data_IF_140713235344
#
_entry.id   IF_140713235344
#
_cell.length_a   1.000
_cell.length_b   1.000
_cell.length_c   1.000
_cell.angle_alpha   90.00
_cell.angle_beta   90.00
_cell.angle_gamma   90.00
#
_symmetry.space_group_name_H-M   'P 1'
#
loop_
_entity.id
_entity.type
_entity.pdbx_description
1 polymer ?
#
# COMPACT_ATOMS: atom_id res chain seq x y z
N UNK A 1 -2.95 -17.13 1.19
CA UNK A 1 -3.60 -16.57 2.22
C UNK A 1 -3.60 -15.29 2.63
N UNK A 2 -4.63 -14.77 1.76
CA UNK A 2 -4.70 -12.83 1.78
C UNK A 2 -4.74 -12.31 2.55
N UNK A 3 -4.11 -11.24 3.13
CA UNK A 3 -3.50 -10.37 4.11
C UNK A 3 -5.36 -9.95 4.57
N UNK A 4 -4.85 -10.36 6.22
CA UNK A 4 -6.29 -10.09 6.75
C UNK A 4 -5.93 -8.32 7.04
N UNK A 5 -7.26 -7.92 6.33
CA UNK A 5 -7.70 -6.72 6.26
C UNK A 5 -7.99 -5.98 7.65
N UNK A 6 -6.62 -4.99 7.66
CA UNK A 6 -6.79 -4.41 8.81
C UNK A 6 -7.88 -3.51 8.86
N UNK A 7 -8.43 -2.51 9.59
CA UNK A 7 -9.82 -1.50 9.78
C UNK A 7 -8.84 -0.34 9.66
N UNK A 8 -9.37 0.26 8.71
CA UNK A 8 -8.75 2.20 8.85
C UNK A 8 -9.24 2.57 10.30
N UNK A 9 -8.16 3.29 10.86
CA UNK A 9 -8.06 3.55 11.89
C UNK A 9 -9.50 4.61 11.89
N UNK A 10 -10.30 4.70 12.95
CA UNK A 10 -11.34 5.70 13.39
C UNK A 10 -10.67 7.44 12.78
N UNK A 11 -10.99 7.66 11.93
CA UNK A 11 -11.11 9.18 11.13
C UNK A 11 -10.51 9.33 10.08
N UNK A 12 -10.27 7.59 9.25
CA UNK A 12 -9.47 8.51 7.98
C UNK A 12 -10.51 8.79 7.17
N UNK A 13 -10.14 9.65 6.16
CA UNK A 13 -10.85 10.71 5.30
C UNK A 13 -11.43 9.87 4.31
N UNK A 14 -10.63 8.23 3.70
CA UNK A 14 -11.37 7.91 2.48
C UNK A 14 -11.09 6.84 2.97
N UNK A 15 -11.69 6.46 4.35
CA UNK A 15 -12.67 5.40 4.72
C UNK A 15 -13.99 5.35 3.92
N UNK A 16 -13.90 4.60 2.80
CA UNK A 16 -15.14 4.26 1.84
C UNK A 16 -16.00 3.68 3.52
N UNK A 17 -14.65 2.75 3.71
CA UNK A 17 -15.16 1.95 5.49
C UNK A 17 -15.99 2.94 6.21
N UNK A 18 -15.94 4.10 6.44
CA UNK A 18 -16.27 5.37 7.35
C UNK A 18 -18.03 5.23 7.36
N UNK A 19 -18.76 4.71 8.17
CA UNK A 19 -19.95 4.38 8.18
C UNK A 19 -20.51 6.15 8.09
N UNK A 20 -21.32 6.10 6.41
CA UNK A 20 -21.59 7.34 5.92
C UNK A 20 -23.25 7.66 7.13
N UNK A 21 -23.00 6.87 7.82
CA UNK A 21 -24.41 7.01 8.57
C UNK A 21 -24.40 7.95 10.08
N UNK A 22 -22.76 8.66 10.44
CA UNK A 22 -22.62 9.74 11.14
C UNK A 22 -22.14 10.62 10.24
N UNK A 23 -22.78 11.69 9.31
CA UNK A 23 -22.81 12.70 8.43
C UNK A 23 -22.27 14.10 9.46
N UNK A 24 -21.58 13.62 10.28
CA UNK A 24 -21.11 15.09 11.13
C UNK A 24 -19.56 14.79 11.04
N UNK A 25 -19.10 14.17 9.17
CA UNK A 25 -17.44 14.83 8.74
C UNK A 25 -17.38 15.12 7.51
N UNK A 26 -16.95 16.67 7.82
CA UNK A 26 -16.65 17.60 7.05
C UNK A 26 -16.08 17.01 5.52
N UNK A 27 -16.60 18.49 4.72
CA UNK A 27 -16.36 18.56 3.90
C UNK A 27 -14.59 18.90 3.55
N UNK A 28 -14.26 19.49 3.90
CA UNK A 28 -12.34 19.62 4.11
C UNK A 28 -11.71 18.50 4.01
N UNK A 29 -12.45 17.24 3.93
CA UNK A 29 -11.51 15.98 3.98
C UNK A 29 -11.57 15.58 2.37
N UNK A 30 -12.49 15.87 1.61
CA UNK A 30 -12.78 15.48 0.17
C UNK A 30 -11.50 15.76 -0.84
N UNK A 31 -11.42 17.09 -0.60
CA UNK A 31 -10.35 18.12 -0.80
C UNK A 31 -8.87 17.48 -0.67
N UNK A 32 -8.84 16.68 0.40
CA UNK A 32 -7.83 16.28 0.92
C UNK A 32 -7.70 14.71 0.96
N UNK A 33 -8.40 13.96 0.15
CA UNK A 33 -8.67 12.38 -0.20
C UNK A 33 -7.78 12.25 -0.98
N UNK A 34 -7.56 10.58 -1.20
CA UNK A 34 -6.18 9.97 -1.60
C UNK A 34 -6.82 10.15 -3.29
N UNK A 35 -7.93 10.35 -3.62
CA UNK A 35 -8.62 10.57 -4.95
C UNK A 35 -8.93 11.79 -5.26
N UNK A 36 -8.27 12.80 -4.90
CA UNK A 36 -8.26 14.51 -4.90
C UNK A 36 -6.55 14.53 -4.71
N UNK A 37 -5.80 13.78 -4.24
CA UNK A 37 -4.29 14.01 -4.26
C UNK A 37 -3.44 13.63 -5.61
N UNK A 38 -4.69 12.61 -6.26
CA UNK A 38 -4.28 11.88 -7.74
C UNK A 38 -4.66 12.88 -8.60
N UNK A 39 -5.52 13.90 -8.34
CA UNK A 39 -6.08 14.32 -9.51
C UNK A 39 -5.96 15.93 -9.65
N UNK A 40 -4.72 16.42 -7.98
CA UNK A 40 -4.46 17.77 -7.70
C UNK A 40 -3.06 17.97 -7.93
N UNK A 41 -2.29 18.88 -8.58
CA UNK A 41 -0.89 19.86 -8.20
C UNK A 41 -0.68 19.95 -6.64
N UNK A 42 0.61 19.37 -6.13
CA UNK A 42 1.20 19.47 -5.02
C UNK A 42 2.29 19.81 -5.19
N UNK A 43 3.13 21.37 -4.26
CA UNK A 43 4.54 21.49 -4.10
C UNK A 43 4.81 21.12 -2.70
N UNK A 44 5.51 20.31 -3.13
CA UNK A 44 6.71 19.78 -1.81
C UNK A 44 7.87 20.82 -1.69
N UNK A 45 7.89 21.30 -1.13
CA UNK A 45 9.25 21.57 -0.15
C UNK A 45 10.45 20.74 0.22
N UNK A 46 11.33 19.89 -0.08
CA UNK A 46 12.08 18.91 0.57
C UNK A 46 14.01 18.90 1.10
N UNK A 47 14.31 18.90 2.10
CA UNK A 47 15.49 18.69 2.13
C UNK A 47 15.70 17.35 2.93
N UNK A 48 16.51 16.47 2.10
CA UNK A 48 17.54 15.39 2.21
C UNK A 48 18.41 15.13 3.23
N UNK A 49 19.32 14.74 4.05
CA UNK A 49 20.27 14.25 4.38
C UNK A 49 20.47 12.62 4.09
N UNK A 50 21.87 12.33 3.87
CA UNK A 50 21.91 10.61 3.57
C UNK A 50 23.02 10.67 4.13
N UNK A 51 23.69 9.38 4.81
CA UNK A 51 24.73 8.95 5.31
C UNK A 51 24.66 7.49 4.08
N UNK A 52 26.13 6.93 3.75
CA UNK A 52 26.12 5.91 3.36
C UNK A 52 27.58 5.65 3.88
N UNK A 53 27.08 4.27 4.11
CA UNK A 53 29.01 3.16 4.07
C UNK A 53 28.60 2.13 3.26
N UNK A 54 29.80 2.50 2.60
CA UNK A 54 30.16 1.27 2.00
C UNK A 54 32.04 0.32 1.49
N UNK A 55 31.63 -0.63 1.46
CA UNK A 55 33.19 -1.45 1.54
C UNK A 55 32.64 -2.78 0.57
N UNK A 56 31.93 -2.56 -0.54
CA UNK A 56 32.07 -3.59 -1.39
C UNK A 56 32.97 -3.47 -2.56
N UNK A 57 33.57 -5.00 -2.31
CA UNK A 57 35.13 -5.33 -2.99
C UNK A 57 34.66 -4.87 -4.84
N UNK A 58 33.40 -4.42 -4.74
CA UNK A 58 33.21 -4.56 -6.76
C UNK A 58 32.17 -4.44 -6.73
N UNK A 59 31.59 -3.03 -7.41
CA UNK A 59 30.59 -2.19 -7.77
C UNK A 59 28.89 -3.21 -8.36
N UNK A 60 29.47 -3.71 -9.46
CA UNK A 60 28.51 -4.05 -10.23
C UNK A 60 27.78 -6.05 -9.40
N UNK A 61 28.93 -6.61 -9.31
CA UNK A 61 28.92 -7.81 -8.62
C UNK A 61 29.58 -8.03 -7.58
N UNK A 62 29.32 -7.57 -6.58
CA UNK A 62 29.74 -7.63 -5.03
C UNK A 62 29.99 -8.85 -4.87
N UNK A 63 31.44 -9.85 -4.01
CA UNK A 63 30.74 -11.06 -3.68
C UNK A 63 31.51 -10.67 -2.33
N UNK A 64 32.21 -9.66 -1.68
CA UNK A 64 32.72 -8.98 -0.39
C UNK A 64 32.31 -7.67 0.49
N UNK A 65 31.65 -7.66 1.48
CA UNK A 65 31.56 -6.15 2.17
C UNK A 65 29.90 -5.90 1.92
N UNK A 66 29.96 -4.64 2.41
CA UNK A 66 28.46 -4.04 2.83
C UNK A 66 28.37 -2.79 2.50
N UNK A 67 27.24 -2.48 1.70
CA UNK A 67 26.34 -1.07 1.91
C UNK A 67 25.38 -0.89 2.42
N UNK A 68 25.51 0.36 3.20
CA UNK A 68 24.63 0.58 4.17
C UNK A 68 24.52 2.27 4.13
N UNK A 69 22.99 2.63 3.65
CA UNK A 69 22.42 4.00 3.77
C UNK A 69 21.50 4.16 4.34
N UNK A 70 21.63 5.30 5.21
CA UNK A 70 20.19 6.02 6.28
C UNK A 70 20.19 7.58 5.44
N UNK A 71 18.83 7.60 5.18
CA UNK A 71 18.21 8.44 4.62
C UNK A 71 17.49 9.13 5.46
N UNK A 72 17.42 10.58 5.48
CA UNK A 72 16.52 11.03 6.77
C UNK A 72 16.04 12.41 5.85
N UNK A 73 14.67 12.40 5.70
CA UNK A 73 14.14 13.92 4.37
C UNK A 73 12.93 14.68 5.44
N UNK A 74 12.95 15.85 5.26
CA UNK A 74 12.12 16.32 5.76
C UNK A 74 11.53 17.74 4.81
N UNK A 75 9.84 17.32 5.13
CA UNK A 75 9.04 18.48 3.76
C UNK A 75 8.44 19.58 4.31
N UNK A 76 8.46 20.45 4.09
CA UNK A 76 7.47 21.10 4.22
C UNK A 76 7.62 22.24 5.41
N UNK A 77 6.78 22.75 6.58
CA UNK A 77 7.42 23.79 7.28
C UNK A 77 7.81 24.98 7.28
N UNK A 78 9.30 25.84 7.60
CA UNK A 78 9.46 26.87 7.55
C UNK A 78 9.84 26.68 6.26
N UNK A 79 10.07 25.70 4.90
CA UNK A 79 10.29 25.99 3.60
C UNK A 79 8.92 26.12 2.54
N UNK A 80 8.03 26.05 3.89
CA UNK A 80 6.93 26.31 2.77
C UNK A 80 6.25 24.83 2.15
N UNK A 81 5.53 24.94 1.33
CA UNK A 81 4.92 23.53 0.69
C UNK A 81 3.20 23.35 1.28
N UNK A 82 2.66 21.99 0.32
CA UNK A 82 1.31 21.54 1.01
C UNK A 82 1.36 20.38 1.69
N UNK A 83 2.59 19.90 2.27
CA UNK A 83 2.65 18.69 3.31
C UNK A 83 3.93 19.14 3.77
N UNK A 84 3.81 18.76 5.08
CA UNK A 84 4.57 18.60 6.32
C UNK A 84 4.87 17.41 6.64
N UNK A 85 6.18 17.06 6.10
CA UNK A 85 6.37 15.56 6.77
C UNK A 85 8.12 15.26 6.81
N UNK A 86 8.07 14.19 7.06
CA UNK A 86 9.28 13.72 7.36
C UNK A 86 9.34 12.31 7.17
N UNK A 87 10.43 11.69 6.65
CA UNK A 87 11.36 10.39 6.23
C UNK A 87 12.73 9.82 6.79
N UNK A 88 12.54 8.95 7.28
CA UNK A 88 13.46 8.18 7.77
C UNK A 88 13.48 6.68 7.06
N UNK A 89 15.15 6.00 6.40
CA UNK A 89 15.01 4.99 5.89
C UNK A 89 16.64 5.07 6.11
N UNK A 90 16.66 3.46 6.26
CA UNK A 90 17.34 2.00 6.26
C UNK A 90 17.31 1.66 5.25
N UNK A 91 18.49 1.72 4.23
CA UNK A 91 18.83 0.18 3.38
C UNK A 91 20.12 0.04 3.65
N UNK A 92 20.12 -1.59 3.48
CA UNK A 92 21.50 -2.35 4.06
C UNK A 92 21.59 -3.68 2.97
N UNK A 93 22.71 -4.02 2.69
CA UNK A 93 23.14 -4.83 1.89
C UNK A 93 24.45 -5.56 2.10
N UNK A 94 24.63 -6.87 2.75
CA UNK A 94 25.76 -7.43 3.15
C UNK A 94 25.67 -8.66 2.16
N UNK A 95 26.69 -8.77 1.69
CA UNK A 95 27.55 -9.55 0.78
C UNK A 95 28.73 -10.77 1.37
N UNK A 96 28.53 -12.01 1.42
CA UNK A 96 29.56 -12.74 2.16
C UNK A 96 29.92 -13.70 0.95
N UNK A 97 31.28 -14.53 1.24
CA UNK A 97 31.58 -15.25 0.34
C UNK A 97 31.05 -16.38 0.86
N UNK A 98 30.42 -17.28 -0.17
CA UNK A 98 29.82 -18.54 0.59
C UNK A 98 30.88 -19.97 0.76
N UNK A 99 29.83 -20.98 0.71
CA UNK A 99 30.61 -22.48 1.17
C UNK A 99 31.38 -22.73 -0.43
N UNK A 100 31.52 -22.27 -1.42
CA UNK A 100 32.77 -22.43 -2.21
C UNK A 100 33.02 -21.44 -3.03
N UNK A 101 33.83 -21.65 -4.08
CA UNK A 101 34.71 -20.69 -4.52
C UNK A 101 33.62 -19.87 -5.68
N UNK A 102 33.15 -18.61 -5.62
CA UNK A 102 32.59 -17.86 -6.45
C UNK A 102 31.40 -17.64 -5.75
N UNK A 103 30.59 -18.99 -5.32
CA UNK A 103 29.19 -18.35 -4.33
C UNK A 103 29.75 -17.14 -4.09
N UNK A 104 28.17 -16.72 -3.34
CA UNK A 104 27.67 -15.53 -2.74
C UNK A 104 26.51 -15.89 -1.87
N UNK A 105 26.48 -15.41 -0.54
CA UNK A 105 25.33 -15.11 0.13
C UNK A 105 24.77 -13.63 -0.12
N UNK A 106 24.34 -13.23 0.13
CA UNK A 106 23.89 -11.49 -0.26
C UNK A 106 22.73 -11.77 0.98
N UNK A 107 22.59 -10.83 1.89
CA UNK A 107 21.64 -10.41 2.82
C UNK A 107 21.08 -8.69 2.53
N UNK A 108 20.21 -8.58 2.09
CA UNK A 108 19.35 -7.36 2.38
C UNK A 108 18.29 -7.12 3.16
N UNK A 109 18.05 -5.40 3.89
CA UNK A 109 16.97 -5.32 4.98
C UNK A 109 17.42 -3.65 4.15
N UNK A 110 15.53 -3.53 4.60
CA UNK A 110 14.88 -2.32 4.29
C UNK A 110 14.00 -2.02 5.81
N UNK A 111 13.94 -0.70 5.71
CA UNK A 111 12.72 -0.36 6.93
C UNK A 111 12.88 1.17 6.88
N UNK A 112 11.94 1.67 7.22
CA UNK A 112 11.46 3.19 6.63
C UNK A 112 10.00 3.07 7.11
N UNK A 113 10.00 4.46 7.66
CA UNK A 113 9.15 5.25 8.50
C UNK A 113 8.70 7.15 7.42
N UNK A 114 7.87 7.31 7.69
CA UNK A 114 7.24 8.63 7.12
C UNK A 114 5.96 8.73 7.67
N UNK A 115 6.16 10.15 8.14
CA UNK A 115 4.95 10.09 9.07
C UNK A 115 4.64 12.43 9.30
N UNK A 116 3.81 12.47 9.17
CA UNK A 116 3.17 13.68 8.95
C UNK A 116 3.81 14.81 10.41
N UNK A 117 3.89 16.46 10.31
CA UNK A 117 4.23 16.73 11.24
C UNK A 117 2.80 18.46 11.23
N UNK A 118 2.84 19.02 12.22
CA UNK A 118 2.17 19.82 11.94
C UNK A 118 0.87 20.46 11.32
N UNK A 119 0.22 21.07 10.67
CA UNK A 119 -1.00 21.03 10.08
C UNK A 119 -1.27 19.95 8.99
N UNK A 120 -0.28 19.43 8.69
CA UNK A 120 -0.19 17.90 7.69
C UNK A 120 -1.46 17.10 8.89
N UNK A 121 -2.37 16.57 8.20
CA UNK A 121 -2.97 15.30 9.19
C UNK A 121 -2.37 13.67 8.48
N UNK A 122 -1.68 13.54 7.54
CA UNK A 122 -1.81 12.07 6.95
C UNK A 122 -0.67 11.97 5.47
N UNK A 123 0.19 11.18 5.57
CA UNK A 123 1.06 10.91 4.90
C UNK A 123 0.43 10.69 3.39
N UNK A 124 0.33 11.86 2.06
CA UNK A 124 0.06 11.54 1.13
C UNK A 124 0.07 10.56 0.58
N UNK A 125 -0.59 9.64 -0.48
CA UNK A 125 -0.20 8.58 -1.42
C UNK A 125 1.11 8.45 -2.07
N UNK A 126 1.31 9.14 -2.44
CA UNK A 126 2.42 9.07 -3.75
C UNK A 126 3.82 9.07 -2.70
N UNK A 127 3.72 9.50 -1.29
CA UNK A 127 4.68 9.58 -0.38
C UNK A 127 5.12 8.31 0.76
N UNK A 128 4.28 7.26 0.46
CA UNK A 128 3.60 6.10 1.23
C UNK A 128 4.42 5.16 0.75
N UNK A 129 4.91 3.93 1.24
CA UNK A 129 5.76 2.75 0.93
C UNK A 129 4.60 1.77 0.73
N UNK A 130 5.61 0.55 -0.38
CA UNK A 130 4.61 -0.14 -1.04
C UNK A 130 5.58 -1.35 -0.93
N UNK A 131 5.03 -2.74 -0.88
CA UNK A 131 6.20 -3.77 -1.19
C UNK A 131 5.75 -4.67 -1.96
N UNK A 132 6.40 -5.81 -2.68
CA UNK A 132 5.97 -6.55 -4.19
C UNK A 132 6.28 -5.93 -5.58
N UNK A 133 6.15 -6.90 -6.33
CA UNK A 133 7.68 -6.95 -7.52
C UNK A 133 8.46 -7.10 -7.16
N UNK A 134 9.53 -7.04 -8.34
CA UNK A 134 10.72 -7.37 -8.54
C UNK A 134 11.86 -6.97 -7.77
N UNK A 135 11.71 -6.18 -7.24
CA UNK A 135 12.48 -5.25 -6.25
C UNK A 135 12.53 -5.63 -4.91
N UNK A 136 11.54 -6.23 -4.12
CA UNK A 136 11.07 -6.49 -2.87
C UNK A 136 10.53 -7.84 -3.01
N UNK A 137 9.28 -7.91 -2.76
CA UNK A 137 8.45 -9.72 -2.33
C UNK A 137 8.57 -10.14 -3.54
N UNK A 138 9.51 -10.47 -4.41
CA UNK A 138 9.14 -11.40 -5.55
C UNK A 138 8.19 -12.41 -5.81
N UNK A 139 7.71 -12.34 -6.85
CA UNK A 139 6.69 -13.09 -6.95
C UNK A 139 5.03 -12.86 -6.48
N UNK A 140 4.71 -11.46 -6.12
CA UNK A 140 3.79 -11.03 -5.10
C UNK A 140 3.46 -9.75 -6.57
N UNK A 141 2.40 -9.34 -6.98
CA UNK A 141 2.40 -8.23 -7.83
C UNK A 141 2.80 -6.95 -7.16
N UNK A 142 2.97 -6.02 -8.03
CA UNK A 142 3.39 -4.95 -7.73
C UNK A 142 2.92 -4.18 -6.47
N UNK A 143 3.20 -3.49 -5.74
CA UNK A 143 2.50 -2.89 -4.58
C UNK A 143 1.21 -4.00 -3.98
N UNK A 144 1.46 -4.90 -4.11
CA UNK A 144 -0.07 -5.93 -3.55
C UNK A 144 0.39 -6.15 -1.98
N UNK A 145 1.59 -5.33 -1.53
CA UNK A 145 1.68 -6.06 -0.23
C UNK A 145 1.67 -4.59 0.84
N UNK A 146 0.71 -4.63 1.62
CA UNK A 146 0.23 -3.71 2.63
C UNK A 146 -1.00 -3.12 2.89
N UNK A 147 -1.49 -1.92 3.34
CA UNK A 147 -3.03 -1.54 3.85
C UNK A 147 -3.42 -1.33 1.99
N UNK A 148 -4.84 -2.44 1.82
CA UNK A 148 -5.21 -1.80 0.62
C UNK A 148 -6.86 -1.21 1.01
N UNK A 149 -7.49 -0.46 -0.42
CA UNK A 149 -8.50 -0.12 -0.27
C UNK A 149 -9.94 -0.76 0.36
N UNK A 150 -10.36 -0.65 1.18
CA UNK A 150 -11.71 -0.98 1.58
C UNK A 150 -12.81 -0.16 0.90
N UNK A 151 -13.75 -1.18 0.40
CA UNK A 151 -14.88 -0.88 -0.25
C UNK A 151 -16.14 -1.50 0.22
N UNK A 152 -17.07 -0.27 -0.39
CA UNK A 152 -18.55 -0.77 0.37
C UNK A 152 -18.42 -2.36 -0.32
N UNK A 153 -19.45 -3.62 -0.05
CA UNK A 153 -20.26 -4.52 -0.75
C UNK A 153 -21.29 -3.75 -1.69
N UNK A 154 -21.11 -3.74 -2.28
CA UNK A 154 -22.35 -3.14 -3.48
C UNK A 154 -22.98 -4.54 -4.23
N UNK A 155 -24.31 -4.11 -4.95
CA UNK A 155 -24.67 -5.06 -5.67
C UNK A 155 -25.97 -4.90 -6.25
N UNK A 156 -26.53 -5.85 -7.22
CA UNK A 156 -27.45 -5.44 -7.66
C UNK A 156 -28.63 -7.00 -7.58
N UNK A 157 -29.95 -6.06 -6.79
CA UNK A 157 -30.83 -6.86 -6.48
C UNK A 157 -31.60 -7.59 -7.73
N UNK A 158 -32.83 -8.71 -7.25
CA UNK A 158 -33.68 -9.17 -7.43
C UNK A 158 -34.61 -8.34 -8.76
N UNK A 159 -35.29 -6.95 -8.23
CA UNK A 159 -35.74 -6.22 -9.01
C UNK A 159 -34.53 -5.15 -10.32
N UNK A 160 -33.23 -5.49 -10.37
CA UNK A 160 -32.13 -4.92 -10.88
C UNK A 160 -32.18 -3.00 -10.62
N UNK A 161 -32.27 -3.31 -9.36
CA UNK A 161 -31.79 -2.02 -8.69
C UNK A 161 -30.30 -2.40 -8.30
N UNK A 162 -29.93 -1.33 -8.32
CA UNK A 162 -28.51 -1.68 -7.79
C UNK A 162 -28.15 -0.53 -5.87
N UNK A 163 -26.81 -1.37 -5.36
CA UNK A 163 -27.86 -0.78 -3.73
C UNK A 163 -26.33 -1.57 -3.18
N UNK A 164 -26.14 -1.28 -1.60
CA UNK A 164 -25.32 -1.89 -1.16
C UNK A 164 -25.49 -2.40 0.21
N UNK A 165 -24.68 -3.32 0.83
CA UNK A 165 -24.84 -4.44 1.74
C UNK A 165 -24.74 -3.75 3.81
N UNK A 166 -25.50 -4.06 4.36
CA UNK A 166 -25.26 -3.40 5.87
C UNK A 166 -25.36 -4.80 6.88
N UNK A 167 -25.12 -4.79 8.14
CA UNK A 167 -25.22 -5.39 8.83
C UNK A 167 -26.14 -5.21 10.20
N UNK A 168 -27.20 -5.91 10.22
CA UNK A 168 -28.00 -4.72 11.54
C UNK A 168 -27.03 -5.36 12.77
N UNK A 169 -27.94 -5.50 14.08
CA UNK A 169 -27.33 -5.69 15.47
C UNK A 169 -26.53 -6.95 15.44
N UNK A 170 -27.67 -8.08 15.05
CA UNK A 170 -27.65 -9.23 15.01
C UNK A 170 -26.84 -10.21 13.78
N UNK A 171 -25.87 -8.92 13.06
CA UNK A 171 -24.82 -9.39 12.49
C UNK A 171 -25.27 -10.19 11.45
N UNK A 172 -26.73 -9.80 10.78
CA UNK A 172 -27.20 -10.64 9.48
C UNK A 172 -27.23 -9.36 8.61
N UNK A 173 -26.79 -9.51 6.97
CA UNK A 173 -26.30 -8.87 6.07
C UNK A 173 -27.96 -8.36 5.47
N UNK A 174 -28.00 -7.39 5.24
CA UNK A 174 -29.27 -6.64 4.62
C UNK A 174 -28.84 -5.92 3.06
N UNK A 175 -29.55 -6.14 1.82
CA UNK A 175 -29.44 -4.98 0.61
C UNK A 175 -30.23 -3.80 0.75
N UNK A 176 -29.30 -2.65 0.65
CA UNK A 176 -30.29 -1.77 0.60
C UNK A 176 -30.10 -0.82 -1.00
N UNK A 177 -31.31 -0.67 -1.69
CA UNK A 177 -30.99 -0.55 -2.73
C UNK A 177 -31.02 1.40 -2.63
N UNK A 178 -30.00 1.83 -3.88
CA UNK A 178 -30.16 2.92 -3.75
C UNK A 178 -30.34 3.91 -5.32
N UNK A 179 -30.60 5.29 -5.56
CA UNK A 179 -30.93 5.74 -6.80
C UNK A 179 -29.57 5.86 -7.75
N UNK A 180 -28.55 5.10 -7.45
CA UNK A 180 -27.25 5.80 -8.53
C UNK A 180 -27.38 4.23 -9.10
N UNK A 181 -26.96 4.31 -10.23
CA UNK A 181 -26.21 2.97 -11.71
C UNK A 181 -25.21 3.30 -11.31
N UNK A 182 -24.30 3.30 -10.75
CA UNK A 182 -22.51 3.37 -10.85
C UNK A 182 -22.21 2.89 -9.79
N UNK A 183 -20.53 2.39 -10.00
CA UNK A 183 -20.19 1.58 -8.70
C UNK A 183 -19.79 2.52 -7.08
N UNK A 184 -20.18 3.85 -7.37
CA UNK A 184 -20.42 4.69 -5.80
C UNK A 184 -21.78 4.83 -5.78
N UNK A 185 -22.26 4.05 -4.44
CA UNK A 185 -24.03 4.03 -4.70
C UNK A 185 -24.12 5.25 -3.69
N UNK A 186 -23.66 6.15 -3.38
CA UNK A 186 -23.62 7.31 -2.45
C UNK A 186 -23.02 8.82 -3.55
N UNK A 187 -23.11 8.62 -4.85
CA UNK A 187 -23.04 9.90 -5.03
C UNK A 187 -24.33 9.98 -6.34
N UNK A 188 -24.78 11.28 -6.34
CA UNK A 188 -25.83 10.90 -7.51
C UNK A 188 -25.07 11.21 -8.97
N UNK A 189 -25.17 10.39 -9.64
CA UNK A 189 -24.95 10.43 -11.64
C UNK A 189 -25.55 11.69 -12.04
N UNK A 190 -25.00 12.16 -12.82
CA UNK A 190 -26.01 13.13 -13.44
C UNK A 190 -26.48 12.44 -14.56
N UNK A 191 -27.89 12.92 -14.91
CA UNK A 191 -28.60 11.93 -15.97
C UNK A 191 -27.64 12.21 -17.47
N UNK A 192 -27.57 13.33 -17.55
CA UNK A 192 -26.93 13.86 -19.16
C UNK A 192 -25.71 13.33 -19.38
N UNK A 193 -24.45 13.30 -18.32
CA UNK A 193 -23.46 12.66 -18.49
C UNK A 193 -22.74 11.75 -17.09
N UNK A 194 -23.18 10.57 -17.67
CA UNK A 194 -23.19 9.17 -16.84
C UNK A 194 -21.57 9.21 -16.12
N UNK A 195 -20.80 10.38 -16.38
CA UNK A 195 -19.34 10.07 -16.29
C UNK A 195 -19.01 11.26 -14.72
N UNK A 196 -20.02 12.13 -14.76
CA UNK A 196 -19.95 13.29 -14.01
C UNK A 196 -21.16 12.79 -12.48
N UNK A 197 -20.48 13.08 -11.11
CA UNK A 197 -21.18 13.23 -10.12
C UNK A 197 -21.15 14.30 -9.35
N UNK A 198 -22.57 14.63 -8.80
CA UNK A 198 -22.54 16.28 -8.66
C UNK A 198 -23.04 16.72 -6.72
N UNK A 199 -23.74 15.59 -6.56
CA UNK A 199 -23.63 15.45 -5.24
C UNK A 199 -24.42 13.93 -4.39
N UNK A 200 -23.47 14.19 -2.88
CA UNK A 200 -23.95 13.13 -2.13
C UNK A 200 -26.07 12.46 -2.06
N UNK A 201 -25.73 10.84 -2.38
CA UNK A 201 -27.47 10.50 -1.47
C UNK A 201 -27.71 10.23 -0.17
N UNK A 202 -28.47 10.70 -0.03
CA UNK A 202 -28.75 9.93 1.83
C UNK A 202 -29.14 8.50 1.43
N UNK A 203 -28.48 7.74 1.87
CA UNK A 203 -29.11 6.30 1.66
C UNK A 203 -30.52 6.30 1.92
N UNK A 204 -31.11 5.36 1.59
CA UNK A 204 -32.66 4.66 2.18
C UNK A 204 -32.54 3.78 3.19
N UNK A 205 -33.31 3.83 3.93
CA UNK A 205 -33.76 3.04 5.81
C UNK A 205 -34.02 1.75 5.16
N UNK A 206 -32.92 0.98 6.61
CA UNK A 206 -32.89 -0.30 5.78
C UNK A 206 -34.19 -1.05 6.51
N UNK A 207 -34.53 -0.83 7.25
CA UNK A 207 -36.26 -1.11 8.21
C UNK A 207 -37.45 -0.72 6.61
N UNK A 208 -36.79 0.62 6.11
CA UNK A 208 -38.48 0.82 5.47
C UNK A 208 -37.53 1.69 3.81
N UNK A 209 -37.28 0.82 2.81
CA UNK A 209 -36.58 1.37 1.82
C UNK A 209 -37.34 2.59 1.12
N UNK A 210 -38.75 2.96 1.66
CA UNK A 210 -39.12 4.21 0.99
C UNK A 210 -39.18 5.66 1.84
N UNK A 211 -38.32 5.38 2.79
CA UNK A 211 -37.60 6.91 3.89
C UNK A 211 -36.41 6.75 3.47
N UNK A 212 -35.91 8.45 3.94
CA UNK A 212 -34.68 8.49 3.84
C UNK A 212 -33.99 7.97 5.72
N UNK A 213 -32.79 7.36 5.01
CA UNK A 213 -32.07 6.86 5.88
C UNK A 213 -31.88 7.75 7.16
N UNK A 214 -32.27 7.67 8.65
CA UNK A 214 -31.73 8.58 9.94
C UNK A 214 -30.62 7.76 10.20
N UNK A 215 -30.03 8.23 11.15
CA UNK A 215 -28.85 7.78 11.81
C UNK A 215 -29.34 7.29 13.34
N UNK A 216 -29.29 6.17 12.47
CA UNK A 216 -29.89 5.38 14.12
C UNK A 216 -28.42 4.39 14.32
N UNK A 217 -27.36 3.81 15.33
CA UNK A 217 -26.63 3.05 15.78
C UNK A 217 -27.09 1.28 15.61
N UNK A 218 -27.80 0.92 14.46
CA UNK A 218 -27.79 0.15 14.65
C UNK A 218 -27.58 -1.05 13.37
N UNK A 219 -26.59 -0.02 12.42
CA UNK A 219 -26.44 -1.00 11.26
C UNK A 219 -24.81 -0.23 10.77
N UNK A 220 -24.36 -1.10 10.81
CA UNK A 220 -22.91 -1.43 10.25
C UNK A 220 -22.52 -1.74 8.53
N UNK A 221 -21.95 -1.27 8.38
CA UNK A 221 -21.68 -1.34 6.36
C UNK A 221 -20.87 -2.95 6.03
N UNK A 222 -21.29 -3.81 5.27
CA UNK A 222 -20.37 -4.62 4.66
C UNK A 222 -19.31 -3.73 4.08
N UNK A 223 -17.89 -4.38 4.27
CA UNK A 223 -17.09 -3.99 4.03
C UNK A 223 -16.24 -4.94 2.98
N UNK A 224 -15.64 -4.99 1.58
CA UNK A 224 -15.43 -6.04 0.74
C UNK A 224 -14.12 -5.48 0.85
N UNK A 225 -12.73 -6.02 0.70
CA UNK A 225 -11.59 -6.37 -0.17
C UNK A 225 -11.63 -5.50 -0.88
N UNK A 226 -11.18 -4.42 -1.85
CA UNK A 226 -11.05 -4.78 -3.10
C UNK A 226 -10.47 -5.33 -3.70
N UNK A 227 -9.17 -5.70 -3.00
CA UNK A 227 -7.87 -6.16 -3.84
C UNK A 227 -6.97 -5.49 -5.08
N UNK A 228 -7.80 -4.49 -5.58
CA UNK A 228 -7.93 -3.70 -6.68
C UNK A 228 -6.83 -2.58 -6.24
N UNK A 229 -6.75 -1.84 -5.38
CA UNK A 229 -6.33 -0.48 -5.21
C UNK A 229 -5.50 -0.56 -3.89
N UNK A 230 -3.96 -0.94 -3.64
CA UNK A 230 -3.30 -0.63 -2.67
C UNK A 230 -3.19 0.64 -2.18
N UNK A 231 -2.98 0.81 -0.89
CA UNK A 231 -3.30 1.98 -0.34
C UNK A 231 -1.51 2.68 0.18
N UNK A 232 -1.10 1.10 0.06
CA UNK A 232 0.69 1.72 0.84
C UNK A 232 0.63 2.31 2.08
N UNK A 233 1.68 2.25 3.10
CA UNK A 233 1.92 2.71 4.23
C UNK A 233 2.60 3.35 4.76
N UNK A 234 2.56 3.85 5.82
CA UNK A 234 3.61 4.95 6.72
C UNK A 234 4.82 4.32 7.23
N UNK A 235 4.92 2.99 7.26
CA UNK A 235 5.83 1.70 7.37
C UNK A 235 5.91 1.08 7.08
N UNK A 236 7.35 0.25 7.12
CA UNK A 236 7.98 -0.89 6.25
C UNK A 236 8.87 -1.36 6.70
N UNK A 237 9.13 -2.63 6.52
CA UNK A 237 10.54 -3.53 6.36
C UNK A 237 10.13 -4.22 5.62
N UNK A 238 11.25 -4.99 5.06
CA UNK A 238 11.98 -5.92 4.31
C UNK A 238 12.93 -6.24 4.16
N UNK A 239 13.21 -7.93 4.00
CA UNK A 239 14.60 -8.61 4.13
C UNK A 239 14.55 -9.61 3.36
N UNK A 240 15.68 -10.05 2.54
CA UNK A 240 15.96 -10.67 1.29
C UNK A 240 17.42 -11.69 1.80
N UNK A 241 17.37 -12.82 1.77
CA UNK A 241 18.29 -13.51 1.71
C UNK A 241 18.77 -14.06 0.40
N UNK A 242 19.24 -14.08 -0.52
CA UNK A 242 19.53 -14.60 -1.59
C UNK A 242 21.11 -15.13 -1.55
N UNK A 243 21.17 -16.76 -1.88
CA UNK A 243 22.29 -17.29 -2.12
C UNK A 243 22.95 -17.66 -4.25
N UNK A 244 23.98 -16.99 -4.06
CA UNK A 244 24.25 -17.34 -5.47
C UNK A 244 25.54 -18.38 -5.75
N UNK A 245 25.20 -19.01 -6.69
CA UNK A 245 26.44 -19.79 -7.23
C UNK A 245 26.57 -19.34 -8.70
N UNK A 246 27.77 -19.41 -9.64
CA UNK A 246 28.97 -19.25 -10.36
C UNK A 246 28.15 -20.39 -11.15
N UNK A 247 27.80 -20.37 -12.70
CA UNK A 247 27.62 -21.82 -13.03
C UNK A 247 28.56 -21.70 -14.75
N UNK A 248 29.11 -19.94 -15.01
CA UNK A 248 30.44 -19.55 -15.94
C UNK A 248 30.34 -18.37 -15.37
N UNK A 249 31.57 -17.77 -15.80
CA UNK A 249 31.66 -16.13 -15.35
C UNK A 249 30.86 -15.16 -15.83
N UNK A 250 29.98 -15.66 -16.58
CA UNK A 250 28.53 -14.47 -16.98
C UNK A 250 27.18 -14.69 -16.59
N UNK A 251 27.31 -16.02 -15.74
CA UNK A 251 25.83 -17.07 -15.38
C UNK A 251 25.87 -17.35 -13.81
N UNK A 252 25.07 -16.85 -13.01
CA UNK A 252 24.92 -17.32 -12.13
C UNK A 252 23.35 -17.72 -11.70
N UNK A 253 23.13 -19.11 -10.67
CA UNK A 253 21.77 -19.24 -10.43
C UNK A 253 21.62 -18.51 -9.12
N UNK A 254 20.51 -18.24 -8.71
CA UNK A 254 20.12 -18.10 -7.09
C UNK A 254 19.17 -18.91 -6.89
N UNK A 255 19.33 -18.98 -5.19
CA UNK A 255 17.90 -18.91 -4.79
C UNK A 255 18.12 -18.05 -3.34
N UNK A 256 16.30 -17.43 -3.45
CA UNK A 256 16.41 -16.76 -2.71
C UNK A 256 15.23 -16.87 -1.21
N UNK A 257 14.75 -16.09 -0.30
CA UNK A 257 13.69 -15.99 0.45
C UNK A 257 13.45 -14.82 0.91
N UNK A 258 12.56 -14.24 0.52
CA UNK A 258 11.81 -12.93 0.93
C UNK A 258 10.87 -12.73 2.01
N UNK A 259 11.01 -11.69 2.80
CA UNK A 259 9.51 -11.21 3.46
C UNK A 259 9.84 -10.02 4.01
N UNK A 260 8.68 -9.47 4.27
CA UNK A 260 8.44 -8.05 4.46
C UNK A 260 6.95 -7.96 4.89
N UNK A 261 6.39 -6.39 5.71
CA UNK A 261 5.16 -5.94 5.32
C UNK A 261 5.17 -4.34 5.60
N UNK A 262 4.19 -3.73 4.86
CA UNK A 262 3.55 -2.50 5.17
C UNK A 262 2.46 -2.52 6.04
N UNK A 263 3.07 -1.34 6.87
CA UNK A 263 1.61 -1.11 7.99
C UNK A 263 1.38 0.55 7.84
N UNK A 264 0.06 0.30 7.79
CA UNK A 264 -0.90 1.97 7.89
C UNK A 264 0.00 2.87 8.14
N UNK A 265 0.01 3.22 9.94
CA UNK A 265 0.68 3.90 10.57
C UNK A 265 2.09 3.98 11.15
N UNK A 266 2.68 5.16 10.97
CA UNK A 266 4.28 5.34 11.35
C UNK A 266 4.79 4.72 12.84
N UNK A 267 5.94 4.04 12.37
CA UNK A 267 6.60 2.93 13.27
C UNK A 267 5.52 2.09 13.95
N UNK A 268 4.33 1.75 13.14
CA UNK A 268 4.10 0.08 13.39
C UNK A 268 4.77 -0.81 13.13
N UNK A 269 5.34 -1.62 13.68
CA UNK A 269 6.30 -2.38 13.37
C UNK A 269 5.61 -4.13 14.06
N UNK A 270 4.55 -4.25 13.91
CA UNK A 270 4.13 -5.49 14.35
C UNK A 270 4.43 -7.17 13.42
N UNK A 271 5.48 -7.82 13.69
CA UNK A 271 6.26 -8.59 13.36
C UNK A 271 5.64 -10.20 13.33
N UNK A 272 3.80 -9.64 13.49
CA UNK A 272 3.09 -11.40 13.84
C UNK A 272 2.47 -11.69 12.28
N UNK A 273 2.16 -10.40 11.45
CA UNK A 273 1.75 -10.34 10.03
C UNK A 273 2.86 -9.99 8.98
N UNK A 274 3.09 -10.78 8.20
CA UNK A 274 4.15 -10.57 7.32
C UNK A 274 4.05 -11.26 6.06
N UNK A 275 4.43 -11.17 5.05
CA UNK A 275 4.17 -11.37 3.34
C UNK A 275 5.82 -12.03 3.21
N UNK A 276 5.69 -13.47 2.97
CA UNK A 276 6.50 -14.56 2.89
C UNK A 276 6.96 -14.87 1.22
N UNK A 277 7.98 -15.09 0.39
CA UNK A 277 8.00 -15.87 -0.56
C UNK A 277 9.87 -16.67 -0.48
N UNK A 278 9.34 -17.59 -1.81
CA UNK A 278 11.40 -18.19 -1.74
C UNK A 278 10.96 -18.32 -3.11
N UNK A 279 12.30 -18.38 -3.84
CA UNK A 279 12.51 -18.73 -4.94
C UNK A 279 13.55 -18.90 -5.91
N UNK A 280 13.80 -18.90 -7.19
CA UNK A 280 14.82 -18.87 -7.42
C UNK A 280 14.92 -18.05 -8.92
N UNK A 281 16.37 -17.72 -8.81
CA UNK A 281 16.95 -16.61 -10.12
C UNK A 281 18.18 -16.96 -11.05
N UNK A 282 18.15 -16.19 -12.25
CA UNK A 282 19.14 -16.30 -12.76
C UNK A 282 19.69 -14.93 -12.93
N UNK A 283 21.40 -14.81 -12.83
CA UNK A 283 21.95 -13.58 -12.77
C UNK A 283 22.89 -13.70 -14.36
N UNK A 284 22.41 -13.05 -14.95
CA UNK A 284 23.43 -12.94 -16.17
C UNK A 284 24.09 -11.10 -16.55
N UNK A 285 25.55 -11.29 -16.98
CA UNK A 285 25.95 -10.59 -17.21
C UNK A 285 26.02 -10.24 -18.71
N UNK A 286 25.20 -9.29 -19.36
CA UNK A 286 24.93 -9.17 -20.72
C UNK A 286 26.54 -8.04 -21.03
N UNK A 287 27.08 -8.17 -22.37
CA UNK A 287 28.44 -7.07 -22.66
C UNK A 287 27.39 -6.34 -23.23
N UNK A 288 27.86 -5.21 -22.34
CA UNK A 288 27.38 -3.68 -23.44
C UNK A 288 26.11 -3.23 -22.41
N UNK A 289 25.49 -4.40 -21.92
CA UNK A 289 24.17 -3.93 -21.58
C UNK A 289 24.10 -3.80 -19.90
N UNK A 290 25.05 -4.56 -19.27
CA UNK A 290 25.18 -4.35 -18.07
C UNK A 290 24.18 -5.93 -17.40
N UNK A 291 24.24 -5.80 -15.97
CA UNK A 291 23.55 -7.07 -15.35
C UNK A 291 22.16 -7.37 -15.21
N UNK A 292 21.41 -8.38 -16.02
CA UNK A 292 20.30 -8.93 -15.48
C UNK A 292 19.69 -9.87 -14.63
N UNK A 293 18.49 -9.44 -14.21
CA UNK A 293 18.03 -10.19 -13.12
C UNK A 293 17.23 -11.05 -13.56
N UNK A 294 16.54 -12.38 -13.50
CA UNK A 294 15.37 -12.99 -13.83
C UNK A 294 14.80 -13.82 -12.86
N UNK A 295 14.11 -13.64 -11.67
CA UNK A 295 13.57 -14.01 -10.67
C UNK A 295 12.16 -14.92 -10.86
N UNK A 296 11.78 -15.98 -10.54
CA UNK A 296 10.84 -16.57 -10.19
C UNK A 296 10.35 -16.98 -9.30
N UNK A 297 9.10 -16.42 -8.06
CA UNK A 297 9.12 -16.12 -6.73
C UNK A 297 7.67 -16.77 -6.50
N UNK A 298 7.82 -17.71 -5.12
CA UNK A 298 6.03 -18.15 -4.76
C UNK A 298 6.21 -17.61 -3.93
N UNK A 299 4.83 -16.80 -3.65
CA UNK A 299 4.27 -16.89 -2.71
C UNK A 299 4.12 -17.82 -1.92
N UNK A 300 4.32 -17.79 -0.27
CA UNK A 300 3.35 -18.22 1.03
C UNK A 300 2.27 -18.58 1.40
N UNK A 301 2.56 -17.06 2.18
CA UNK A 301 1.88 -16.66 3.21
C UNK A 301 0.71 -15.60 2.10
#
# INVERSE_FOLDING_TARGET
>A
GLAKGYDLPKGHADSLSANPFNWSYDMDRLDQGELSELNNDRLVSELGLFFTYDSLNHGLMPSRGQFTRVKADIAGGPMGGDTEMYRLEIETAYFYPGFAQGHVLEVVGKAGVVDTFGDSKRVPYFDRYFLGGGYTLRGYDYRDIGPQMKRWKTGVNTENEFGYFVKNKDKVEKFIPVDSKGSYPFLKQDPENPSNYYSWQIPRDPADPTKEWKPEEKWTPVIEDSGEIPLGGSSYWFTSVEYSIPIIERLRVAMFYDIGMVYNDPYDFDLSNYADNWGIGLRLIVPMLGPLRLDYGFPLT
#
